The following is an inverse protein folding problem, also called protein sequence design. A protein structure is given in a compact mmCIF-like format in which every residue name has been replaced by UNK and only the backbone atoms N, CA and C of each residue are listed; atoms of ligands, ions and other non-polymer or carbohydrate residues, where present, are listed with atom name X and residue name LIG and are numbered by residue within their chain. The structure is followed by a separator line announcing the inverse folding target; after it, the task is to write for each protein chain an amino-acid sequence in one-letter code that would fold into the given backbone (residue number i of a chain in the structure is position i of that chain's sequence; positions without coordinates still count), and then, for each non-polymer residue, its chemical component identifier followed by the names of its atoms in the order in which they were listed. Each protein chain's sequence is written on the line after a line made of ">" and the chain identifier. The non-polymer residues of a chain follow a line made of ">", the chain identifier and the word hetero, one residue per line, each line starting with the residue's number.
data_IF_323544507877
#
_entry.id   IF_323544507877
#
_cell.length_a   1.000
_cell.length_b   1.000
_cell.length_c   1.000
_cell.angle_alpha   90.00
_cell.angle_beta   90.00
_cell.angle_gamma   90.00
#
_symmetry.space_group_name_H-M   'P 1'
#
loop_
_entity.id
_entity.type
_entity.pdbx_description
1 polymer ?
#
# COMPACT_ATOMS: atom_id res chain seq x y z
N UNK A 1 1.37 5.26 -20.41
CA UNK A 1 1.08 6.94 -20.30
C UNK A 1 1.98 7.28 -18.63
N UNK A 2 1.45 6.20 -17.93
CA UNK A 2 1.45 6.40 -16.21
C UNK A 2 3.00 7.00 -16.09
N UNK A 3 4.02 5.91 -16.11
CA UNK A 3 5.46 6.37 -15.73
C UNK A 3 5.80 7.48 -16.67
N UNK A 4 5.56 7.88 -17.52
CA UNK A 4 6.07 9.16 -17.67
C UNK A 4 5.41 10.19 -17.20
N UNK A 5 4.60 10.10 -16.68
CA UNK A 5 3.49 10.94 -15.85
C UNK A 5 4.32 10.85 -14.47
N UNK A 6 4.39 9.84 -13.85
CA UNK A 6 5.23 9.91 -12.44
C UNK A 6 6.52 10.17 -12.45
N UNK A 7 7.25 9.93 -13.39
CA UNK A 7 8.59 11.14 -13.67
C UNK A 7 9.05 12.12 -14.11
N UNK A 8 7.71 12.68 -14.38
CA UNK A 8 7.60 13.91 -14.72
C UNK A 8 7.54 14.64 -16.43
N UNK A 9 7.78 13.78 -17.25
CA UNK A 9 7.71 13.74 -18.15
C UNK A 9 6.42 13.92 -19.33
N UNK A 10 6.20 14.89 -19.93
CA UNK A 10 4.67 15.38 -20.79
C UNK A 10 4.53 14.48 -21.55
N UNK A 11 3.47 13.67 -21.74
CA UNK A 11 2.79 12.91 -22.74
C UNK A 11 2.65 13.34 -24.14
N UNK A 12 2.37 14.70 -24.39
CA UNK A 12 2.28 15.04 -25.48
C UNK A 12 3.02 16.77 -25.76
N UNK A 13 4.32 16.22 -26.48
CA UNK A 13 4.70 17.83 -26.95
C UNK A 13 4.19 18.61 -27.68
N UNK A 14 3.41 18.34 -28.29
CA UNK A 14 1.95 18.99 -29.65
C UNK A 14 0.77 19.54 -28.38
N UNK A 15 0.58 19.31 -27.62
CA UNK A 15 -0.10 20.27 -26.15
C UNK A 15 0.49 21.58 -25.99
N UNK A 16 1.46 22.23 -26.92
CA UNK A 16 1.24 23.65 -26.30
C UNK A 16 0.24 24.06 -26.33
N UNK A 17 -0.41 24.36 -25.57
CA UNK A 17 -1.16 25.54 -24.58
C UNK A 17 -1.68 26.49 -25.69
N UNK A 18 -2.78 26.24 -26.42
CA UNK A 18 -3.40 27.07 -27.22
C UNK A 18 -3.65 28.13 -26.37
N UNK A 19 -2.61 29.27 -26.03
CA UNK A 19 -2.75 30.61 -25.13
C UNK A 19 -4.13 31.52 -26.19
N UNK A 20 -5.44 31.18 -25.18
CA UNK A 20 -6.16 31.52 -25.95
C UNK A 20 -6.38 33.67 -25.97
N UNK A 21 -5.66 33.54 -26.98
CA UNK A 21 -5.82 35.10 -27.38
C UNK A 21 -6.78 35.89 -27.33
N UNK A 22 -7.01 36.38 -25.57
CA UNK A 22 -8.06 36.90 -25.90
C UNK A 22 -7.84 37.94 -26.84
N UNK A 23 -9.19 38.57 -27.55
CA UNK A 23 -9.47 39.72 -28.44
C UNK A 23 -9.67 41.10 -27.43
N UNK A 24 -8.11 41.39 -27.92
CA UNK A 24 -8.37 42.91 -27.98
C UNK A 24 -9.71 43.62 -28.52
N UNK A 25 -10.96 43.82 -28.07
CA UNK A 25 -11.80 44.58 -27.72
C UNK A 25 -12.37 45.02 -26.67
N UNK A 26 -11.68 45.84 -25.79
CA UNK A 26 -12.14 46.73 -24.54
C UNK A 26 -11.18 48.06 -24.88
N UNK A 27 -11.61 49.22 -25.28
CA UNK A 27 -10.66 50.20 -24.73
C UNK A 27 -10.99 50.53 -23.18
N UNK A 28 -10.29 51.22 -22.39
CA UNK A 28 -10.54 51.85 -21.47
C UNK A 28 -10.63 53.37 -21.84
N UNK A 29 -12.45 53.94 -21.81
CA UNK A 29 -12.82 55.09 -21.78
C UNK A 29 -12.44 56.11 -20.65
N UNK A 30 -11.52 57.00 -21.48
CA UNK A 30 -10.80 58.40 -20.66
C UNK A 30 -11.50 59.40 -20.53
N UNK A 31 -12.13 59.54 -19.03
CA UNK A 31 -12.96 60.80 -18.56
C UNK A 31 -12.11 61.73 -18.39
N UNK A 32 -11.67 63.10 -19.17
CA UNK A 32 -11.62 64.10 -18.28
C UNK A 32 -12.70 64.43 -17.60
N UNK A 33 -12.49 65.12 -16.21
CA UNK A 33 -13.27 66.22 -15.29
C UNK A 33 -11.99 66.72 -14.61
N UNK A 34 -11.79 67.92 -14.88
CA UNK A 34 -11.39 69.22 -13.74
C UNK A 34 -12.61 69.76 -13.05
N UNK A 35 -12.10 69.73 -11.86
CA UNK A 35 -12.62 71.28 -10.70
C UNK A 35 -11.88 71.55 -9.98
N UNK A 36 -11.14 72.74 -9.54
CA UNK A 36 -10.43 73.62 -8.39
C UNK A 36 -11.33 73.26 -6.97
N UNK A 37 -10.12 73.43 -5.64
CA UNK A 37 -10.55 74.32 -5.00
C UNK A 37 -10.30 73.93 -3.49
N UNK A 38 -9.17 75.34 -3.23
CA UNK A 38 -8.45 75.67 -2.75
C UNK A 38 -8.77 75.59 -1.03
N UNK A 39 -7.84 74.60 0.03
CA UNK A 39 -7.64 75.97 1.20
C UNK A 39 -6.08 75.47 1.88
N UNK A 40 -5.50 76.96 2.54
CA UNK A 40 -4.40 76.60 3.41
C UNK A 40 -4.27 76.09 4.62
N UNK A 41 -3.19 75.38 4.92
CA UNK A 41 -2.49 75.77 6.44
C UNK A 41 -1.33 75.06 6.78
N UNK A 42 0.12 75.76 6.49
CA UNK A 42 0.92 75.68 6.57
C UNK A 42 1.55 76.18 8.42
N UNK A 43 2.89 76.20 9.07
CA UNK A 43 4.00 75.46 7.91
C UNK A 43 5.04 74.84 9.21
N UNK A 44 5.82 74.41 9.10
CA UNK A 44 7.48 74.35 8.95
C UNK A 44 7.62 73.16 9.88
N UNK A 45 9.14 72.63 10.04
CA UNK A 45 9.75 72.22 10.64
C UNK A 45 11.14 71.62 9.84
N UNK A 46 12.57 72.19 9.79
CA UNK A 46 13.13 71.91 8.85
C UNK A 46 14.24 70.65 9.20
N UNK A 47 14.66 69.68 8.12
CA UNK A 47 16.05 68.74 8.55
C UNK A 47 16.79 67.73 7.27
N UNK A 48 17.08 68.41 6.92
CA UNK A 48 18.49 68.08 5.60
C UNK A 48 18.24 66.59 5.37
N UNK A 49 19.15 66.93 4.22
CA UNK A 49 20.22 65.97 3.12
C UNK A 49 19.74 64.57 2.64
N UNK A 50 20.17 64.54 1.23
CA UNK A 50 20.64 65.17 0.17
C UNK A 50 21.12 63.57 -0.90
N UNK A 51 20.58 63.81 -2.03
CA UNK A 51 20.80 62.70 -3.77
C UNK A 51 20.51 61.20 -3.13
N UNK A 52 20.10 60.47 -4.58
CA UNK A 52 20.19 61.09 -5.48
C UNK A 52 19.04 60.09 -6.39
N UNK A 53 18.10 60.11 -7.19
CA UNK A 53 17.91 59.75 -8.27
C UNK A 53 18.21 58.07 -8.67
N UNK A 54 16.95 57.47 -9.06
CA UNK A 54 16.38 57.31 -10.13
C UNK A 54 15.13 56.19 -10.37
N UNK A 55 14.31 56.01 -10.95
CA UNK A 55 13.18 55.36 -11.44
C UNK A 55 12.32 54.69 -10.65
N UNK A 56 11.20 55.21 -10.23
CA UNK A 56 10.00 54.54 -9.86
C UNK A 56 8.65 54.71 -10.18
N UNK A 57 8.13 54.51 -11.03
CA UNK A 57 7.02 54.58 -11.33
C UNK A 57 6.34 54.32 -12.90
N UNK A 58 6.78 53.36 -13.22
CA UNK A 58 6.10 52.45 -14.52
C UNK A 58 6.05 50.59 -13.81
N UNK A 59 5.30 50.22 -14.11
CA UNK A 59 5.17 48.60 -14.09
C UNK A 59 4.74 48.11 -12.72
N UNK A 60 3.29 48.85 -11.92
CA UNK A 60 2.10 47.92 -11.00
C UNK A 60 1.61 47.61 -12.00
N UNK A 61 1.52 46.96 -13.23
CA UNK A 61 0.79 45.83 -13.90
C UNK A 61 1.64 44.62 -14.04
N UNK A 62 2.07 44.23 -13.09
CA UNK A 62 2.23 42.53 -13.23
C UNK A 62 1.16 41.94 -13.11
N UNK A 63 0.75 41.34 -14.20
CA UNK A 63 -0.10 39.98 -14.55
C UNK A 63 0.18 38.89 -13.70
N UNK A 64 -0.65 38.67 -12.41
CA UNK A 64 -0.41 37.71 -11.78
C UNK A 64 -1.21 36.56 -12.43
N UNK A 65 -0.96 36.13 -13.17
CA UNK A 65 -1.27 34.66 -14.51
C UNK A 65 -0.47 33.65 -14.38
N UNK A 66 0.61 33.84 -13.90
CA UNK A 66 1.79 32.42 -13.95
C UNK A 66 2.11 31.77 -12.78
N UNK A 67 1.29 31.81 -11.56
CA UNK A 67 1.43 31.17 -10.27
C UNK A 67 0.99 28.98 -10.38
N UNK A 68 0.47 29.21 -11.45
CA UNK A 68 -0.19 28.08 -11.37
C UNK A 68 0.58 27.22 -12.06
N UNK A 69 0.55 27.30 -13.68
CA UNK A 69 1.60 26.85 -14.92
C UNK A 69 3.28 26.36 -14.31
N UNK A 70 3.85 27.51 -13.71
CA UNK A 70 4.98 27.69 -13.22
C UNK A 70 5.21 27.10 -12.28
N UNK A 71 4.15 26.46 -11.14
CA UNK A 71 4.09 25.58 -9.95
C UNK A 71 4.30 24.07 -10.40
N UNK A 72 3.11 24.24 -11.47
CA UNK A 72 3.21 22.53 -12.11
C UNK A 72 4.51 22.08 -13.35
N UNK A 73 5.09 23.03 -13.63
CA UNK A 73 6.37 22.97 -14.03
C UNK A 73 7.39 22.42 -13.03
N UNK A 74 7.56 23.26 -12.13
CA UNK A 74 8.59 22.96 -10.97
C UNK A 74 8.18 21.56 -10.49
N UNK A 75 6.81 21.50 -10.30
CA UNK A 75 7.00 19.79 -9.45
C UNK A 75 7.22 18.58 -10.78
N UNK A 76 7.02 19.09 -12.11
CA UNK A 76 7.66 18.31 -12.76
C UNK A 76 8.93 18.01 -12.96
N UNK A 77 9.33 19.36 -13.07
CA UNK A 77 11.09 18.97 -13.10
C UNK A 77 11.69 18.51 -11.81
N UNK A 78 11.40 18.72 -10.31
CA UNK A 78 11.74 17.93 -9.17
C UNK A 78 11.06 16.49 -9.37
N UNK A 79 10.19 15.73 -10.15
CA UNK A 79 10.29 14.33 -10.20
C UNK A 79 10.77 13.91 -11.08
N UNK A 80 11.32 14.30 -11.91
CA UNK A 80 12.55 13.86 -12.77
C UNK A 80 13.78 14.09 -12.07
N UNK A 81 13.98 15.15 -11.14
CA UNK A 81 15.50 15.06 -10.53
C UNK A 81 15.71 13.75 -9.49
N UNK A 82 14.34 14.01 -9.16
CA UNK A 82 14.28 12.57 -8.06
C UNK A 82 14.94 11.33 -8.93
N UNK A 83 14.09 11.28 -10.24
CA UNK A 83 14.22 9.88 -10.58
C UNK A 83 16.11 9.85 -11.05
N UNK A 84 16.51 10.98 -11.67
CA UNK A 84 18.19 10.78 -11.93
C UNK A 84 18.94 10.99 -11.14
N UNK A 85 18.35 11.21 -10.36
CA UNK A 85 19.11 11.12 -8.30
C UNK A 85 18.90 9.71 -8.11
N UNK A 86 18.24 8.93 -7.91
CA UNK A 86 17.52 7.89 -7.49
C UNK A 86 17.05 6.93 -8.43
N UNK A 87 17.31 6.84 -9.12
CA UNK A 87 16.10 5.60 -10.53
C UNK A 87 15.85 4.61 -9.03
N UNK A 88 16.74 4.05 -8.81
CA UNK A 88 15.99 2.23 -8.17
C UNK A 88 15.05 2.64 -7.18
N UNK A 89 15.69 3.93 -6.31
CA UNK A 89 14.44 3.85 -5.43
C UNK A 89 12.98 4.91 -5.83
N UNK A 90 13.13 5.54 -7.04
CA UNK A 90 11.83 5.74 -7.85
C UNK A 90 11.52 4.50 -8.30
N UNK A 91 11.86 3.64 -9.28
CA UNK A 91 11.21 2.15 -9.27
C UNK A 91 10.66 1.46 -8.39
N UNK A 92 11.13 1.34 -7.28
CA UNK A 92 10.55 0.69 -5.68
C UNK A 92 9.21 1.20 -5.49
N UNK A 93 9.25 3.16 -5.37
CA UNK A 93 8.13 3.86 -5.48
C UNK A 93 7.12 3.66 -6.56
N UNK A 94 7.32 3.66 -7.62
CA UNK A 94 6.30 3.57 -9.05
C UNK A 94 5.77 2.10 -9.08
N UNK A 95 6.27 0.97 -8.45
CA UNK A 95 6.02 -0.63 -9.23
C UNK A 95 4.84 -1.14 -7.11
N UNK A 96 5.03 -0.24 -6.67
CA UNK A 96 4.31 -0.48 -4.97
C UNK A 96 3.51 0.79 -5.16
N UNK A 97 3.76 1.68 -4.18
CA UNK A 97 2.70 2.78 -3.54
C UNK A 97 2.06 3.58 -4.72
N UNK A 98 3.10 4.09 -6.02
CA UNK A 98 1.85 4.17 -7.22
C UNK A 98 1.29 3.40 -7.79
N UNK A 99 1.43 2.59 -7.79
CA UNK A 99 1.03 1.19 -8.44
C UNK A 99 -0.71 0.99 -7.59
N UNK A 100 -0.56 0.85 -6.84
CA UNK A 100 -1.33 0.72 -5.83
C UNK A 100 -2.67 1.59 -5.58
N UNK A 101 -2.14 2.93 -5.47
CA UNK A 101 -2.87 4.61 -5.50
C UNK A 101 -3.51 4.53 -6.74
N UNK A 102 -2.74 3.99 -8.25
CA UNK A 102 -3.63 3.96 -9.44
C UNK A 102 -4.66 3.36 -9.82
N UNK A 103 -4.82 2.18 -8.50
CA UNK A 103 -5.54 1.17 -8.66
C UNK A 103 -4.65 -0.02 -9.38
N UNK A 104 -3.29 -0.19 -10.18
CA UNK A 104 -3.07 -0.79 -11.58
C UNK A 104 -2.68 -2.40 -10.13
N UNK A 105 -2.60 -2.47 -9.30
CA UNK A 105 -1.98 -3.79 -8.44
C UNK A 105 -3.25 -4.89 -8.85
N UNK A 106 -4.45 -4.35 -9.24
CA UNK A 106 -5.95 -4.86 -9.06
C UNK A 106 -5.99 -5.68 -10.54
N UNK A 107 -4.99 -4.90 -11.71
CA UNK A 107 -5.42 -5.68 -12.80
C UNK A 107 -4.30 -6.33 -13.37
N UNK A 108 -4.35 -7.30 -13.85
CA UNK A 108 -3.82 -8.41 -14.39
C UNK A 108 -2.60 -8.47 -15.20
N UNK A 109 -3.38 -7.30 -16.10
CA UNK A 109 -2.08 -7.07 -17.36
C UNK A 109 -1.33 -6.24 -17.13
N UNK A 110 -1.30 -5.40 -16.20
CA UNK A 110 -0.96 -4.00 -15.65
C UNK A 110 0.40 -4.35 -14.66
N UNK A 111 0.03 -5.81 -14.16
CA UNK A 111 0.67 -6.08 -12.84
C UNK A 111 1.83 -7.15 -14.09
N UNK A 112 1.99 -7.80 -15.01
CA UNK A 112 2.48 -8.43 -15.87
C UNK A 112 3.08 -7.26 -16.77
N UNK A 113 2.94 -6.41 -17.70
CA UNK A 113 3.02 -5.22 -18.40
C UNK A 113 4.50 -4.57 -18.29
N UNK A 114 3.90 -4.00 -17.09
CA UNK A 114 5.17 -2.55 -16.51
C UNK A 114 6.00 -3.04 -16.25
N UNK A 115 6.13 -3.77 -15.20
CA UNK A 115 7.71 -4.18 -15.19
C UNK A 115 8.65 -4.69 -16.26
N UNK A 116 7.95 -5.01 -17.73
CA UNK A 116 8.53 -5.16 -18.56
C UNK A 116 9.01 -4.35 -19.34
N UNK A 117 8.47 -2.97 -19.42
CA UNK A 117 8.09 -1.88 -20.16
C UNK A 117 9.80 -1.03 -19.32
N UNK A 118 9.24 -0.91 -18.07
CA UNK A 118 10.07 -0.20 -16.88
C UNK A 118 11.73 -0.81 -17.17
N UNK A 119 11.86 -2.32 -17.26
CA UNK A 119 13.18 -2.82 -17.47
C UNK A 119 13.70 -2.56 -19.14
N UNK A 120 12.58 -2.52 -20.12
CA UNK A 120 12.90 -2.16 -21.23
C UNK A 120 13.79 -0.77 -21.56
N UNK A 121 12.89 0.45 -20.63
CA UNK A 121 13.31 1.91 -20.19
C UNK A 121 14.66 1.82 -19.85
N UNK A 122 14.91 1.10 -18.91
CA UNK A 122 15.79 1.08 -18.01
C UNK A 122 17.25 0.75 -18.95
N UNK A 123 17.28 -0.38 -19.64
CA UNK A 123 17.97 -1.22 -20.58
C UNK A 123 18.76 -0.36 -21.32
N UNK A 124 17.15 0.52 -22.23
CA UNK A 124 17.67 1.63 -23.05
C UNK A 124 19.14 2.91 -22.24
N UNK A 125 18.43 3.15 -21.39
CA UNK A 125 19.12 4.33 -20.62
C UNK A 125 20.88 3.45 -20.19
N UNK A 126 21.02 2.43 -19.85
CA UNK A 126 22.12 1.63 -19.52
C UNK A 126 22.97 1.02 -20.98
N UNK A 127 22.49 0.64 -21.75
CA UNK A 127 22.94 0.64 -23.57
C UNK A 127 23.22 1.23 -24.03
N UNK A 128 22.54 3.16 -24.08
CA UNK A 128 22.99 4.23 -24.95
C UNK A 128 23.94 4.69 -24.27
N UNK A 129 24.38 4.58 -22.69
CA UNK A 129 24.81 5.60 -21.85
C UNK A 129 24.41 6.80 -21.54
N UNK A 130 23.25 7.10 -21.61
CA UNK A 130 22.55 8.16 -21.08
C UNK A 130 22.54 9.04 -20.18
N UNK A 131 23.13 8.53 -19.19
CA UNK A 131 23.36 8.66 -17.41
C UNK A 131 24.71 7.60 -17.34
N UNK A 132 26.14 8.23 -17.21
CA UNK A 132 27.30 7.53 -17.41
C UNK A 132 27.00 7.43 -15.46
N UNK A 133 27.09 9.04 -14.98
CA UNK A 133 27.17 9.09 -13.79
C UNK A 133 26.02 8.56 -13.17
N UNK A 134 25.04 8.15 -13.51
CA UNK A 134 23.77 6.96 -12.51
C UNK A 134 23.99 5.40 -13.10
N UNK A 135 25.07 4.79 -14.11
CA UNK A 135 24.92 3.70 -14.10
C UNK A 135 24.81 2.56 -13.03
N UNK A 136 25.22 2.85 -12.13
CA UNK A 136 25.27 2.01 -11.24
C UNK A 136 24.15 1.81 -10.15
N UNK A 137 22.76 3.17 -10.46
CA UNK A 137 22.24 3.00 -9.73
C UNK A 137 20.91 2.47 -10.56
N UNK A 138 20.92 2.85 -12.21
CA UNK A 138 20.61 2.30 -13.11
C UNK A 138 20.55 0.42 -13.62
N UNK A 139 21.55 -0.14 -12.76
CA UNK A 139 21.73 -1.32 -12.66
C UNK A 139 21.21 -1.86 -11.59
N UNK A 140 20.97 -1.50 -10.41
CA UNK A 140 19.73 -1.51 -9.65
C UNK A 140 18.47 -1.75 -9.59
N UNK A 141 18.27 -0.17 -10.33
CA UNK A 141 16.60 -0.39 -11.13
C UNK A 141 16.37 -1.18 -11.83
N UNK A 142 17.03 -1.54 -13.07
CA UNK A 142 17.24 -2.91 -13.19
C UNK A 142 16.97 -4.17 -12.90
N UNK A 143 17.77 -4.20 -11.82
CA UNK A 143 17.11 -5.38 -10.60
C UNK A 143 15.98 -5.08 -9.93
N UNK A 144 15.86 -4.66 -9.93
CA UNK A 144 14.56 -3.57 -9.34
C UNK A 144 13.26 -4.58 -10.26
N UNK A 145 12.98 -4.22 -11.44
CA UNK A 145 11.94 -4.23 -12.28
C UNK A 145 12.84 -5.84 -12.79
N UNK A 146 13.38 -6.42 -12.76
CA UNK A 146 13.34 -8.05 -13.06
C UNK A 146 13.05 -8.76 -12.28
N UNK A 147 13.22 -8.42 -10.32
CA UNK A 147 12.43 -8.69 -9.60
C UNK A 147 10.73 -8.96 -9.52
N UNK A 148 10.53 -7.41 -9.75
CA UNK A 148 8.94 -7.06 -10.12
C UNK A 148 8.14 -7.93 -11.24
N UNK A 149 8.56 -8.55 -12.00
CA UNK A 149 8.17 -8.92 -13.49
C UNK A 149 7.34 -10.45 -13.03
N UNK A 150 8.25 -10.94 -11.47
CA UNK A 150 7.65 -12.14 -11.21
C UNK A 150 6.97 -12.08 -10.11
N UNK A 151 7.38 -10.77 -9.20
CA UNK A 151 6.80 -11.24 -7.84
C UNK A 151 5.32 -9.75 -8.34
N UNK A 152 5.10 -9.05 -9.08
CA UNK A 152 3.62 -8.60 -8.92
C UNK A 152 2.54 -9.22 -9.02
N UNK A 153 2.96 -9.92 -10.06
CA UNK A 153 1.96 -11.46 -10.86
C UNK A 153 1.58 -12.02 -9.18
N UNK A 154 2.81 -12.37 -8.87
CA UNK A 154 2.93 -13.19 -7.54
C UNK A 154 2.00 -13.04 -6.46
N UNK A 155 1.97 -11.36 -6.22
CA UNK A 155 0.89 -10.83 -5.33
C UNK A 155 -0.58 -10.42 -4.88
N UNK A 156 -0.63 -10.10 -6.42
CA UNK A 156 -1.79 -10.57 -6.73
C UNK A 156 -2.70 -12.60 -6.21
N UNK A 157 -1.92 -13.36 -6.98
CA UNK A 157 -2.00 -14.64 -6.43
C UNK A 157 -1.93 -14.55 -5.25
N UNK A 158 -1.17 -14.42 -4.29
CA UNK A 158 -1.20 -14.41 -2.68
C UNK A 158 -2.23 -13.51 -2.15
N UNK A 159 -2.60 -12.36 -2.49
CA UNK A 159 -3.50 -11.81 -1.99
C UNK A 159 -4.86 -12.80 -2.00
N UNK A 160 -5.33 -13.32 -3.47
CA UNK A 160 -6.73 -13.96 -3.40
C UNK A 160 -6.53 -15.53 -2.39
N UNK A 161 -5.14 -15.55 -2.22
CA UNK A 161 -5.34 -17.32 -1.07
C UNK A 161 -4.89 -17.05 0.52
N UNK A 162 -4.33 -15.54 1.02
CA UNK A 162 -4.36 -15.10 1.72
C UNK A 162 -5.72 -14.08 2.39
N UNK A 163 -6.34 -14.07 2.01
CA UNK A 163 -7.80 -13.15 2.37
C UNK A 163 -8.83 -13.82 1.25
N UNK A 164 -9.84 -14.91 1.55
CA UNK A 164 -10.08 -15.52 3.17
C UNK A 164 -8.69 -16.63 3.23
N UNK A 165 -7.68 -16.60 4.03
CA UNK A 165 -7.01 -18.35 4.57
C UNK A 165 -7.64 -19.37 4.90
N UNK A 166 -8.07 -20.46 4.28
CA UNK A 166 -8.80 -21.12 4.79
C UNK A 166 -8.72 -22.22 6.14
N UNK A 167 -7.35 -22.09 6.40
CA UNK A 167 -7.45 -23.02 7.51
C UNK A 167 -6.98 -21.84 8.79
N UNK A 168 -6.99 -20.67 8.52
CA UNK A 168 -6.82 -19.23 9.25
C UNK A 168 -7.99 -19.07 10.03
N UNK A 169 -8.83 -19.31 8.75
CA UNK A 169 -10.50 -18.53 9.06
C UNK A 169 -11.62 -19.46 9.79
N UNK A 170 -10.48 -20.99 9.77
CA UNK A 170 -11.23 -22.19 10.55
C UNK A 170 -10.65 -22.26 12.08
N UNK A 171 -9.28 -21.54 11.68
CA UNK A 171 -8.94 -21.70 13.39
C UNK A 171 -9.50 -20.09 14.22
N UNK A 172 -9.95 -19.16 12.97
CA UNK A 172 -10.49 -17.80 13.80
C UNK A 172 -11.74 -18.38 14.34
N UNK A 173 -12.80 -19.04 13.85
CA UNK A 173 -14.23 -19.88 14.23
C UNK A 173 -13.66 -20.00 15.75
N UNK A 174 -13.19 -21.23 15.80
CA UNK A 174 -12.75 -21.77 17.02
C UNK A 174 -11.79 -21.15 18.74
N UNK A 175 -11.05 -20.07 17.72
CA UNK A 175 -10.21 -19.29 18.92
C UNK A 175 -10.42 -17.84 18.87
N UNK A 176 -10.67 -17.46 17.89
CA UNK A 176 -10.22 -16.01 17.39
C UNK A 176 -11.42 -15.24 18.99
N UNK A 177 -10.45 -13.79 19.21
CA UNK A 177 -11.42 -12.91 20.06
C UNK A 177 -11.40 -11.42 19.46
N UNK A 178 -12.42 -11.28 18.67
CA UNK A 178 -12.44 -9.84 17.80
C UNK A 178 -11.63 -9.00 18.31
N UNK A 179 -10.88 -8.50 17.28
CA UNK A 179 -9.84 -7.24 17.93
C UNK A 179 -10.40 -6.43 16.86
N UNK A 180 -11.72 -5.13 17.11
CA UNK A 180 -11.71 -3.93 16.75
C UNK A 180 -10.80 -3.13 16.60
N UNK A 181 -10.63 -3.08 15.07
CA UNK A 181 -9.35 -1.80 15.26
C UNK A 181 -10.41 -0.24 14.84
N UNK A 182 -10.08 0.34 16.52
CA UNK A 182 -10.41 1.62 16.62
C UNK A 182 -9.55 2.78 15.86
N UNK A 183 -9.79 3.23 14.37
CA UNK A 183 -9.20 4.40 13.74
C UNK A 183 -9.35 5.79 14.55
N UNK A 184 -8.57 5.80 16.22
CA UNK A 184 -8.54 7.09 16.58
C UNK A 184 -7.35 7.67 15.72
N UNK A 185 -7.56 9.02 14.55
CA UNK A 185 -7.23 9.97 13.93
C UNK A 185 -5.12 9.52 13.63
N UNK A 186 -4.82 9.50 15.30
CA UNK A 186 -3.44 9.03 15.23
C UNK A 186 -2.56 7.74 15.60
N UNK A 187 -3.56 6.80 15.90
CA UNK A 187 -3.04 5.74 16.44
C UNK A 187 -3.90 4.46 16.31
N UNK A 188 -4.26 3.34 15.84
CA UNK A 188 -4.81 2.25 15.62
C UNK A 188 -4.60 1.20 17.10
N UNK A 189 -5.94 1.53 17.58
CA UNK A 189 -5.98 0.83 18.83
C UNK A 189 -6.96 -0.77 18.61
N UNK A 190 -6.27 -1.38 19.48
CA UNK A 190 -7.10 -2.87 19.10
C UNK A 190 -7.50 -2.64 20.18
N UNK A 191 -8.88 -3.14 20.43
CA UNK A 191 -9.83 -3.59 21.82
C UNK A 191 -10.36 -4.76 21.50
N UNK A 192 -10.11 -6.08 22.52
CA UNK A 192 -10.81 -7.16 22.92
C UNK A 192 -12.12 -7.14 22.92
N UNK A 193 -12.91 -7.37 22.56
CA UNK A 193 -14.27 -7.92 22.31
C UNK A 193 -14.85 -9.29 22.78
N UNK A 194 -15.51 -9.16 23.80
CA UNK A 194 -15.86 -10.58 23.92
C UNK A 194 -16.71 -11.57 23.20
N UNK A 195 -16.68 -12.69 22.76
CA UNK A 195 -17.06 -13.53 21.69
C UNK A 195 -18.46 -13.43 22.15
N UNK A 196 -19.52 -13.27 21.61
CA UNK A 196 -21.35 -13.82 21.75
C UNK A 196 -21.23 -15.42 22.49
N UNK A 197 -22.07 -15.90 22.96
CA UNK A 197 -22.06 -17.12 23.68
C UNK A 197 -21.76 -18.08 23.05
N UNK A 198 -21.05 -19.08 23.24
CA UNK A 198 -20.65 -20.44 22.14
C UNK A 198 -22.14 -20.92 21.61
N UNK A 199 -21.99 -20.66 19.99
CA UNK A 199 -22.48 -21.43 18.89
C UNK A 199 -21.83 -22.98 18.61
N UNK A 200 -22.19 -23.86 18.62
CA UNK A 200 -21.93 -25.01 18.27
C UNK A 200 -20.47 -24.48 17.25
N UNK A 201 -19.84 -25.18 17.53
CA UNK A 201 -18.59 -24.84 16.07
C UNK A 201 -19.36 -25.70 15.27
N UNK A 202 -19.75 -26.86 15.05
CA UNK A 202 -19.93 -27.69 13.96
C UNK A 202 -21.17 -27.25 13.59
N UNK A 203 -21.95 -26.54 13.83
CA UNK A 203 -23.40 -26.07 13.18
C UNK A 203 -23.53 -25.17 12.31
N UNK A 204 -23.14 -24.75 10.97
CA UNK A 204 -23.56 -24.47 9.96
C UNK A 204 -24.88 -23.75 10.10
N UNK A 205 -24.83 -22.11 10.69
CA UNK A 205 -26.07 -21.35 10.16
C UNK A 205 -25.35 -20.30 9.37
N UNK A 206 -25.52 -20.66 8.03
CA UNK A 206 -25.28 -20.01 6.61
C UNK A 206 -26.20 -18.18 6.68
N UNK A 207 -25.72 -17.56 7.15
CA UNK A 207 -26.55 -15.97 6.44
C UNK A 207 -25.85 -15.98 5.70
N UNK A 208 -26.04 -16.11 4.22
CA UNK A 208 -25.56 -15.47 2.79
C UNK A 208 -24.97 -14.10 3.27
N UNK A 209 -24.00 -13.67 3.51
CA UNK A 209 -23.46 -12.09 2.91
C UNK A 209 -23.17 -12.22 1.87
N UNK A 210 -24.24 -11.24 1.03
CA UNK A 210 -23.74 -10.73 -0.46
C UNK A 210 -22.96 -10.25 0.26
N UNK A 211 -21.73 -9.32 -1.00
CA UNK A 211 -20.71 -8.77 -0.93
C UNK A 211 -20.99 -7.99 -2.15
N UNK A 212 -20.92 -6.70 -1.98
CA UNK A 212 -21.15 -5.91 -3.59
C UNK A 212 -19.34 -5.54 -4.64
N UNK A 213 -19.65 -5.26 -5.54
CA UNK A 213 -18.28 -5.46 -6.29
C UNK A 213 -17.33 -4.54 -5.08
N UNK A 214 -17.62 -3.91 -4.58
CA UNK A 214 -16.19 -2.92 -3.67
C UNK A 214 -15.74 -3.71 -2.68
N UNK A 215 -16.20 -4.92 -2.33
CA UNK A 215 -15.54 -5.39 -0.67
C UNK A 215 -15.68 -5.29 0.31
N UNK A 216 -16.73 -4.25 0.15
CA UNK A 216 -17.77 -3.69 1.77
C UNK A 216 -18.50 -4.58 2.30
N UNK A 217 -18.44 -4.96 3.61
CA UNK A 217 -19.54 -5.18 4.07
C UNK A 217 -20.29 -4.45 4.88
N UNK A 218 -21.48 -4.00 4.00
CA UNK A 218 -22.55 -3.05 4.88
C UNK A 218 -23.60 -4.02 5.72
N UNK A 219 -23.82 -3.23 6.86
CA UNK A 219 -25.06 -3.43 7.95
C UNK A 219 -25.74 -2.37 7.89
N UNK A 220 -27.30 -3.35 7.26
CA UNK A 220 -27.92 -1.90 7.02
C UNK A 220 -28.87 -1.88 8.06
N UNK A 221 -28.60 -1.06 8.97
CA UNK A 221 -29.25 -0.16 9.64
C UNK A 221 -29.06 0.77 10.58
N UNK A 222 -29.51 1.81 9.66
CA UNK A 222 -29.64 3.25 10.01
C UNK A 222 -28.49 4.20 9.73
N UNK A 223 -27.98 4.74 8.37
CA UNK A 223 -27.41 5.91 8.59
C UNK A 223 -27.86 6.54 7.45
N UNK A 224 -28.36 8.01 7.36
CA UNK A 224 -28.42 9.37 6.40
C UNK A 224 -27.41 9.47 5.17
N UNK A 225 -27.12 10.25 4.36
CA UNK A 225 -25.74 9.99 3.56
C UNK A 225 -25.69 11.59 3.37
N UNK A 226 -24.88 12.16 4.60
CA UNK A 226 -24.29 13.13 4.73
C UNK A 226 -23.18 12.96 5.49
N UNK A 227 -22.42 11.81 6.05
CA UNK A 227 -20.95 12.09 6.90
C UNK A 227 -19.85 10.88 6.19
N UNK A 228 -19.98 11.15 4.28
CA UNK A 228 -19.14 9.97 4.34
C UNK A 228 -17.87 10.82 3.44
N UNK A 229 -17.32 12.11 3.91
CA UNK A 229 -16.30 12.49 2.93
C UNK A 229 -15.54 13.52 4.06
N UNK A 230 -14.75 12.61 5.03
CA UNK A 230 -13.93 13.73 6.02
C UNK A 230 -12.69 12.35 6.90
N UNK A 231 -11.30 12.53 5.76
CA UNK A 231 -10.61 11.85 6.64
C UNK A 231 -9.42 11.06 5.73
N UNK A 232 -8.70 11.43 5.09
CA UNK A 232 -6.96 11.21 5.05
C UNK A 232 -6.63 12.35 4.53
N UNK A 233 -5.90 12.48 5.61
CA UNK A 233 -4.81 13.83 5.93
C UNK A 233 -3.49 13.67 4.86
N UNK A 234 -3.54 14.06 3.07
CA UNK A 234 -2.55 14.10 2.35
C UNK A 234 -3.24 15.36 1.54
N UNK A 235 -3.82 16.60 1.63
CA UNK A 235 -3.78 17.60 0.69
C UNK A 235 -4.19 18.88 1.53
N UNK A 236 -2.96 20.23 1.37
CA UNK A 236 -3.13 20.77 1.60
C UNK A 236 -2.86 22.22 0.53
N UNK A 237 -3.71 21.96 -0.43
CA UNK A 237 -3.70 22.93 -1.69
C UNK A 237 -5.03 22.17 -2.16
N UNK A 238 -5.83 23.09 -1.80
CA UNK A 238 -6.94 23.23 -2.65
C UNK A 238 -6.91 23.74 -4.37
N UNK A 239 -6.94 23.01 -5.35
CA UNK A 239 -7.53 23.30 -6.35
C UNK A 239 -8.45 23.16 -7.06
N UNK A 240 -9.59 24.06 -7.24
CA UNK A 240 -10.30 24.11 -8.01
C UNK A 240 -11.24 24.17 -9.32
N UNK A 241 -10.99 23.02 -10.04
CA UNK A 241 -11.36 23.02 -11.38
C UNK A 241 -10.92 22.26 -12.13
N UNK A 242 -12.04 21.67 -12.91
CA UNK A 242 -12.32 20.97 -13.94
C UNK A 242 -11.93 19.02 -13.84
N UNK A 243 -12.50 18.75 -14.15
CA UNK A 243 -12.71 17.10 -14.44
C UNK A 243 -11.56 16.30 -14.78
N UNK A 244 -11.34 15.64 -14.18
CA UNK A 244 -10.32 14.71 -14.14
C UNK A 244 -10.74 13.45 -15.55
N UNK A 245 -10.06 13.18 -16.42
CA UNK A 245 -9.90 12.30 -17.60
C UNK A 245 -10.93 11.18 -17.94
N UNK A 246 -11.41 11.10 -18.68
CA UNK A 246 -12.02 9.60 -18.91
C UNK A 246 -10.69 8.68 -19.11
N UNK A 247 -10.66 7.35 -18.59
CA UNK A 247 -9.57 6.02 -18.37
C UNK A 247 -9.46 5.44 -19.61
N UNK A 248 -10.15 5.82 -20.71
CA UNK A 248 -10.27 5.56 -21.97
C UNK A 248 -8.67 6.15 -22.61
N UNK A 249 -8.33 7.03 -22.45
CA UNK A 249 -7.41 7.67 -22.83
C UNK A 249 -5.74 7.03 -22.25
N UNK A 250 -5.97 5.93 -21.53
CA UNK A 250 -4.22 5.65 -21.17
C UNK A 250 -4.26 4.34 -22.56
N UNK A 251 -3.10 4.73 -23.07
CA UNK A 251 -3.20 3.58 -24.79
C UNK A 251 -2.64 2.31 -24.28
N UNK A 252 -3.39 1.77 -23.28
CA UNK A 252 -2.87 0.33 -22.79
C UNK A 252 -3.90 -0.57 -23.19
N UNK A 253 -5.18 0.09 -23.35
CA UNK A 253 -6.21 -0.83 -23.28
C UNK A 253 -6.95 -1.24 -24.88
N UNK A 254 -5.73 -1.90 -25.47
CA UNK A 254 -6.09 -2.25 -27.08
C UNK A 254 -6.21 -4.00 -26.93
N UNK A 255 -6.16 -4.50 -25.86
CA UNK A 255 -6.06 -5.88 -25.59
C UNK A 255 -7.71 -5.79 -24.88
N UNK A 256 -8.61 -6.80 -26.06
CA UNK A 256 -9.75 -7.18 -25.88
C UNK A 256 -9.76 -8.21 -24.43
N UNK A 257 -9.75 -7.35 -23.49
CA UNK A 257 -9.81 -8.12 -21.95
C UNK A 257 -10.41 -9.31 -22.26
N UNK A 258 -10.60 -10.63 -22.11
CA UNK A 258 -10.56 -12.04 -21.88
C UNK A 258 -10.52 -11.87 -20.50
N UNK A 259 -11.91 -11.51 -19.94
CA UNK A 259 -11.62 -11.68 -18.37
C UNK A 259 -11.79 -13.36 -18.01
N UNK A 260 -10.40 -13.46 -17.19
CA UNK A 260 -10.53 -14.98 -16.79
C UNK A 260 -11.74 -14.98 -16.09
N UNK A 261 -12.67 -15.77 -16.30
CA UNK A 261 -13.81 -16.08 -15.39
C UNK A 261 -13.63 -16.50 -13.97
N UNK A 262 -14.11 -15.44 -13.13
CA UNK A 262 -13.27 -15.13 -11.61
C UNK A 262 -14.32 -16.49 -11.28
N UNK A 263 -13.68 -17.87 -11.30
CA UNK A 263 -14.06 -18.56 -10.39
C UNK A 263 -14.56 -17.89 -9.29
N UNK A 264 -15.68 -18.32 -8.50
CA UNK A 264 -16.61 -17.73 -7.42
C UNK A 264 -16.07 -18.91 -6.69
N UNK A 265 -14.83 -18.95 -6.31
CA UNK A 265 -14.60 -19.89 -5.02
C UNK A 265 -15.50 -19.94 -3.67
N UNK A 266 -16.34 -18.70 -3.60
CA UNK A 266 -17.26 -19.34 -2.85
C UNK A 266 -18.42 -20.32 -2.96
N UNK A 267 -18.55 -20.69 -3.48
CA UNK A 267 -19.73 -21.90 -4.17
C UNK A 267 -19.35 -22.82 -4.30
N UNK A 268 -18.04 -23.88 -4.86
CA UNK A 268 -17.83 -24.93 -4.91
C UNK A 268 -18.08 -25.70 -3.22
N UNK A 269 -19.28 -26.13 -2.97
CA UNK A 269 -20.06 -26.85 -1.73
C UNK A 269 -19.27 -28.49 -1.77
N UNK A 270 -17.91 -28.49 -1.67
CA UNK A 270 -17.39 -29.59 -0.91
C UNK A 270 -17.29 -28.98 0.59
N UNK A 271 -17.85 -29.79 1.70
CA UNK A 271 -17.75 -29.50 3.09
C UNK A 271 -16.40 -29.26 3.43
N UNK A 272 -15.50 -28.15 3.83
CA UNK A 272 -14.79 -28.03 4.36
C UNK A 272 -14.76 -29.06 5.76
N UNK A 273 -13.51 -29.80 5.38
CA UNK A 273 -12.91 -30.58 6.48
C UNK A 273 -12.55 -30.32 7.82
N UNK A 274 -13.47 -30.33 8.84
CA UNK A 274 -13.36 -29.85 10.06
C UNK A 274 -11.84 -29.66 10.99
N UNK A 275 -11.54 -28.63 11.13
CA UNK A 275 -10.54 -28.04 12.35
C UNK A 275 -9.66 -29.01 12.91
N UNK A 276 -10.59 -30.17 13.68
CA UNK A 276 -9.74 -31.53 13.89
C UNK A 276 -9.08 -32.26 13.10
N UNK A 277 -9.44 -32.12 11.82
CA UNK A 277 -8.90 -33.03 10.63
C UNK A 277 -7.27 -32.52 10.94
N UNK A 278 -7.53 -31.15 10.12
CA UNK A 278 -6.58 -30.13 10.01
C UNK A 278 -5.09 -30.94 10.98
N UNK A 279 -5.85 -30.80 12.11
CA UNK A 279 -4.80 -30.73 13.17
C UNK A 279 -4.39 -32.51 13.74
N UNK A 280 -4.78 -33.17 12.95
CA UNK A 280 -4.78 -34.84 12.83
C UNK A 280 -5.15 -35.41 14.04
N UNK A 281 -6.50 -34.91 14.22
CA UNK A 281 -7.19 -35.92 15.14
C UNK A 281 -7.41 -35.15 17.01
N UNK A 282 -6.31 -34.01 16.76
CA UNK A 282 -6.51 -33.08 18.10
C UNK A 282 -7.97 -32.28 18.25
N UNK A 283 -8.51 -32.31 19.38
CA UNK A 283 -9.64 -31.66 19.34
C UNK A 283 -9.47 -30.25 19.71
N UNK A 284 -9.66 -29.35 18.82
CA UNK A 284 -9.14 -27.87 19.30
C UNK A 284 -9.78 -27.18 20.62
N UNK A 285 -10.50 -27.62 21.63
CA UNK A 285 -11.12 -27.00 22.84
C UNK A 285 -10.01 -27.43 23.61
N UNK A 286 -9.18 -28.45 23.53
CA UNK A 286 -7.80 -28.68 24.21
C UNK A 286 -6.55 -27.38 23.85
N UNK A 287 -6.92 -26.75 22.96
CA UNK A 287 -5.80 -25.77 22.32
C UNK A 287 -6.49 -24.01 23.19
N UNK A 288 -5.67 -23.45 23.52
CA UNK A 288 -5.88 -21.96 23.53
C UNK A 288 -4.92 -21.39 22.96
N UNK A 289 -5.86 -20.03 22.39
CA UNK A 289 -4.95 -18.84 22.18
C UNK A 289 -3.39 -18.14 23.23
N UNK A 290 -3.05 -18.15 23.22
CA UNK A 290 -1.53 -17.85 24.26
C UNK A 290 -0.88 -16.53 23.89
N UNK A 291 -0.59 -16.30 22.57
CA UNK A 291 -0.39 -14.81 22.13
C UNK A 291 -0.81 -14.43 20.99
N UNK A 292 -0.94 -13.12 20.43
CA UNK A 292 -1.06 -12.67 19.44
C UNK A 292 -0.24 -11.36 18.98
N UNK A 293 0.33 -11.04 17.76
CA UNK A 293 0.80 -9.68 17.44
C UNK A 293 0.17 -9.35 16.03
N UNK A 294 0.23 -7.85 15.72
CA UNK A 294 0.21 -7.36 14.40
C UNK A 294 1.38 -7.22 14.24
N UNK A 295 2.47 -7.97 13.02
CA UNK A 295 3.59 -7.26 12.75
C UNK A 295 3.52 -7.82 11.33
N UNK A 296 4.71 -6.91 10.84
CA UNK A 296 5.25 -7.38 9.11
C UNK A 296 6.47 -8.72 9.46
N UNK A 297 6.33 -9.38 8.59
CA UNK A 297 7.41 -10.58 8.83
C UNK A 297 7.93 -11.43 7.39
N UNK A 298 9.26 -11.13 7.40
CA UNK A 298 9.65 -11.69 6.01
C UNK A 298 9.54 -13.47 6.08
N UNK A 299 9.17 -14.33 4.96
CA UNK A 299 8.84 -15.36 4.18
C UNK A 299 10.08 -16.02 4.26
N UNK A 300 11.09 -16.70 5.12
CA UNK A 300 12.80 -17.06 4.90
C UNK A 300 12.44 -18.39 4.09
N UNK A 301 11.38 -19.48 4.35
CA UNK A 301 11.20 -20.48 3.69
C UNK A 301 10.07 -21.23 3.67
N UNK A 302 9.58 -22.07 3.24
CA UNK A 302 8.29 -22.85 2.71
C UNK A 302 8.81 -23.96 2.97
N UNK A 303 7.46 -24.72 3.74
CA UNK A 303 7.87 -26.90 3.89
C UNK A 303 6.98 -26.91 3.74
N UNK A 304 6.75 -28.13 2.71
CA UNK A 304 5.75 -28.65 2.12
C UNK A 304 4.57 -29.44 3.65
N UNK A 305 3.76 -29.91 3.25
CA UNK A 305 3.03 -31.06 4.10
C UNK A 305 4.07 -32.31 4.53
N UNK A 306 4.48 -32.24 5.39
CA UNK A 306 5.14 -33.92 5.80
C UNK A 306 3.87 -35.02 6.25
N UNK A 307 3.36 -35.87 5.54
CA UNK A 307 2.98 -36.91 5.80
C UNK A 307 3.21 -38.13 6.79
N UNK A 308 4.85 -37.96 6.94
CA UNK A 308 5.53 -39.03 8.59
C UNK A 308 5.24 -38.09 9.02
N UNK A 309 4.82 -37.15 9.25
CA UNK A 309 4.91 -36.74 10.92
C UNK A 309 2.88 -36.20 11.51
N UNK A 310 2.98 -35.92 12.17
CA UNK A 310 1.70 -36.41 13.41
C UNK A 310 1.18 -34.78 13.61
N UNK A 311 -0.23 -34.59 13.70
CA UNK A 311 -0.72 -33.46 13.76
C UNK A 311 -0.76 -32.43 12.93
N UNK A 312 -0.97 -30.57 12.77
CA UNK A 312 -1.14 -30.01 11.62
C UNK A 312 -0.16 -30.21 10.16
N UNK A 313 1.23 -30.22 10.54
CA UNK A 313 2.20 -30.72 9.66
C UNK A 313 2.18 -31.06 8.83
N UNK A 314 1.83 -33.00 8.99
CA UNK A 314 1.17 -33.51 8.05
C UNK A 314 0.13 -33.47 7.04
N UNK A 315 -0.91 -32.55 7.19
CA UNK A 315 -1.75 -31.82 6.45
C UNK A 315 -1.43 -30.94 5.82
N UNK A 316 -0.88 -29.64 6.51
CA UNK A 316 -0.73 -28.21 6.25
C UNK A 316 0.77 -27.64 6.07
N UNK A 317 1.09 -26.95 4.99
CA UNK A 317 2.23 -26.41 4.87
C UNK A 317 3.37 -25.27 5.76
N UNK A 318 3.76 -25.39 6.10
CA UNK A 318 4.53 -24.15 6.93
C UNK A 318 5.29 -23.39 6.19
N UNK A 319 4.89 -22.26 6.80
CA UNK A 319 5.81 -21.06 6.46
C UNK A 319 6.74 -20.10 7.96
N UNK A 320 7.90 -20.51 7.13
CA UNK A 320 8.67 -20.18 8.43
C UNK A 320 8.84 -18.34 8.24
N UNK A 321 8.73 -17.84 9.39
CA UNK A 321 8.63 -16.63 9.03
C UNK A 321 9.27 -15.50 10.05
N UNK A 322 10.73 -14.76 9.29
CA UNK A 322 10.98 -14.25 9.96
C UNK A 322 11.17 -12.78 10.18
N UNK A 323 12.35 -11.70 11.30
CA UNK A 323 11.51 -10.42 11.23
C UNK A 323 12.17 -9.88 9.94
N UNK A 324 11.40 -9.10 10.01
CA UNK A 324 11.27 -7.78 8.83
C UNK A 324 12.28 -6.53 8.72
N UNK A 325 13.57 -6.12 8.59
CA UNK A 325 13.88 -5.17 9.25
C UNK A 325 13.70 -3.98 7.96
N UNK A 326 13.48 -4.33 7.19
CA UNK A 326 13.01 -2.85 6.31
C UNK A 326 11.32 -2.12 6.60
N UNK A 327 10.75 -2.37 7.58
CA UNK A 327 8.91 -2.08 7.38
C UNK A 327 9.45 -0.79 7.40
N UNK A 328 8.33 -0.13 6.37
CA UNK A 328 8.52 1.52 6.15
C UNK A 328 7.65 1.58 7.15
N UNK A 329 8.07 3.23 7.41
CA UNK A 329 7.98 3.62 9.11
C UNK A 329 6.57 3.44 9.42
N UNK A 330 5.32 3.88 7.76
CA UNK A 330 4.25 4.38 8.16
C UNK A 330 3.67 2.82 8.02
N UNK A 331 3.91 1.58 8.47
CA UNK A 331 3.40 0.27 8.76
C UNK A 331 3.12 0.04 10.36
N UNK A 332 3.54 1.01 10.93
CA UNK A 332 4.39 1.21 12.07
C UNK A 332 4.84 -0.02 13.21
N UNK A 333 5.16 -0.11 14.34
CA UNK A 333 5.74 -1.29 14.69
C UNK A 333 5.23 -2.50 14.86
N UNK A 334 6.09 -3.28 15.81
CA UNK A 334 4.99 -4.88 15.73
C UNK A 334 4.57 -4.73 17.15
N UNK A 335 3.33 -5.00 17.16
CA UNK A 335 1.96 -4.76 18.04
C UNK A 335 1.79 -6.44 18.67
N UNK A 336 2.28 -6.15 20.25
CA UNK A 336 1.63 -7.44 20.89
C UNK A 336 -0.18 -6.77 21.24
N UNK A 337 -0.98 -7.83 20.46
CA UNK A 337 -2.70 -7.90 20.80
C UNK A 337 -2.83 -8.67 21.61
N UNK A 338 -2.46 -9.32 22.13
CA UNK A 338 -2.35 -10.87 23.01
C UNK A 338 -1.74 -11.26 23.30
N UNK A 339 -0.70 -11.57 24.93
CA UNK A 339 0.44 -12.05 25.84
C UNK A 339 -0.04 -12.62 27.05
N UNK A 340 -0.44 -13.71 27.11
CA UNK A 340 -0.85 -14.99 28.30
C UNK A 340 0.62 -15.01 28.96
N UNK A 341 1.69 -14.14 29.57
CA UNK A 341 2.22 -14.65 30.76
C UNK A 341 3.72 -14.96 30.25
N UNK A 342 4.05 -13.97 29.04
CA UNK A 342 5.46 -14.00 29.10
C UNK A 342 6.04 -12.19 28.92
N UNK A 343 6.57 -11.75 30.18
CA UNK A 343 6.76 -10.46 29.83
C UNK A 343 7.75 -10.02 28.99
N UNK A 344 8.76 -10.89 28.86
CA UNK A 344 10.09 -10.90 28.14
C UNK A 344 9.60 -10.86 26.47
N UNK A 345 8.73 -11.60 26.11
CA UNK A 345 8.56 -11.45 24.72
C UNK A 345 8.30 -10.31 23.71
N UNK A 346 8.92 -10.15 22.90
CA UNK A 346 8.87 -8.80 21.88
C UNK A 346 8.27 -9.58 20.77
N UNK A 347 7.29 -8.95 20.39
CA UNK A 347 6.58 -8.41 19.08
C UNK A 347 7.53 -8.23 17.73
N UNK A 348 7.26 -9.54 16.85
CA UNK A 348 7.80 -9.46 15.43
C UNK A 348 9.76 -10.07 15.52
N UNK A 349 10.20 -10.18 16.88
CA UNK A 349 11.48 -10.38 16.71
C UNK A 349 11.74 -11.93 16.66
N UNK A 350 10.88 -12.80 17.00
CA UNK A 350 11.52 -14.55 17.02
C UNK A 350 11.13 -14.78 15.74
N UNK A 351 11.89 -15.98 15.61
CA UNK A 351 11.20 -16.62 13.68
C UNK A 351 9.95 -17.19 14.37
N UNK A 352 9.01 -17.50 13.38
CA UNK A 352 8.08 -18.35 13.66
C UNK A 352 7.54 -19.25 12.88
N UNK A 353 7.10 -20.32 12.59
CA UNK A 353 6.44 -21.40 12.25
C UNK A 353 5.41 -21.69 11.75
N UNK A 354 4.60 -21.22 10.82
CA UNK A 354 3.11 -20.20 10.37
C UNK A 354 2.62 -21.86 9.82
N UNK A 355 1.01 -22.32 10.53
CA UNK A 355 0.63 -23.38 9.63
C UNK A 355 -0.15 -22.27 8.68
N UNK A 356 -0.40 -22.99 7.43
CA UNK A 356 -1.38 -22.52 6.26
C UNK A 356 -1.80 -23.74 5.50
N UNK A 357 -3.17 -23.34 4.82
CA UNK A 357 -3.27 -24.42 3.74
C UNK A 357 -2.65 -24.49 2.78
N UNK A 358 -2.18 -26.00 1.87
CA UNK A 358 -1.12 -26.29 1.01
C UNK A 358 -1.23 -25.09 -0.20
N UNK A 359 -2.69 -24.72 -0.77
CA UNK A 359 -2.25 -23.84 -1.56
C UNK A 359 -1.46 -22.34 -1.53
N UNK A 360 -1.94 -21.68 -0.55
CA UNK A 360 -0.93 -20.78 -0.22
C UNK A 360 0.56 -20.73 -0.45
N UNK A 361 1.11 -21.80 0.18
CA UNK A 361 2.58 -22.34 -0.17
C UNK A 361 2.91 -22.48 -1.66
N UNK A 362 2.42 -22.53 -2.84
CA UNK A 362 2.28 -22.60 -4.16
C UNK A 362 1.81 -21.25 -4.56
N UNK A 363 1.55 -20.27 -3.83
CA UNK A 363 1.24 -18.61 -4.52
C UNK A 363 2.25 -17.91 -3.48
N UNK A 364 2.89 -18.21 -2.78
CA UNK A 364 3.60 -17.73 -1.93
C UNK A 364 5.51 -17.47 -2.02
N UNK A 365 5.64 -15.99 -2.09
CA UNK A 365 7.43 -16.49 -2.54
C UNK A 365 8.29 -15.67 -1.23
N UNK A 366 9.65 -17.11 -1.17
CA UNK A 366 10.54 -16.22 0.04
C UNK A 366 10.87 -15.51 -0.60
N UNK A 367 11.26 -14.21 0.61
CA UNK A 367 11.84 -13.25 0.28
C UNK A 367 10.58 -12.09 1.29
N UNK A 368 9.09 -12.27 0.56
CA UNK A 368 8.19 -11.11 0.79
C UNK A 368 7.97 -10.91 2.47
N UNK A 369 7.99 -9.54 2.33
CA UNK A 369 7.27 -9.45 3.79
C UNK A 369 5.54 -9.32 3.91
N UNK A 370 5.17 -9.68 4.49
CA UNK A 370 3.89 -10.06 4.91
C UNK A 370 3.30 -9.41 6.15
N UNK A 371 2.67 -8.29 6.50
CA UNK A 371 1.82 -8.09 7.59
C UNK A 371 0.42 -8.52 8.38
N UNK A 372 0.56 -9.11 9.10
CA UNK A 372 -0.79 -10.01 9.28
C UNK A 372 -0.74 -9.92 11.02
N UNK A 373 -1.93 -10.81 11.33
CA UNK A 373 -2.31 -11.12 12.41
C UNK A 373 -2.28 -12.12 12.73
N UNK A 374 -0.84 -12.19 13.63
CA UNK A 374 0.06 -13.80 13.92
C UNK A 374 -0.69 -14.47 15.22
N UNK A 375 -1.09 -15.68 15.45
CA UNK A 375 -1.82 -15.73 16.52
C UNK A 375 -1.21 -17.37 16.93
N UNK A 376 -0.73 -17.25 18.33
CA UNK A 376 0.41 -18.40 18.24
C UNK A 376 -1.11 -19.15 19.66
N UNK A 377 -1.16 -20.50 19.01
CA UNK A 377 -1.66 -21.78 20.01
C UNK A 377 -0.95 -23.01 20.76
N UNK A 378 -1.64 -23.16 21.30
CA UNK A 378 -1.03 -23.98 22.80
C UNK A 378 -1.75 -25.24 23.10
N UNK A 379 -1.12 -26.17 23.47
CA UNK A 379 -2.50 -27.36 24.41
C UNK A 379 -2.02 -26.43 25.98
N UNK A 380 -3.23 -26.54 26.27
CA UNK A 380 -3.50 -26.61 27.98
C UNK A 380 -2.60 -27.39 28.70
N UNK A 381 -1.64 -27.09 29.78
CA UNK A 381 -0.83 -28.47 29.94
C UNK A 381 -2.12 -29.58 31.47
N UNK A 382 -2.40 -30.26 30.86
CA UNK A 382 -2.75 -31.12 31.54
C UNK A 382 -1.78 -31.95 32.30
N UNK A 383 -1.99 -31.46 33.57
CA UNK A 383 -0.53 -32.14 34.53
C UNK A 383 -0.06 -33.83 34.13
N UNK A 384 1.33 -33.58 34.35
CA UNK A 384 1.76 -34.97 34.42
C UNK A 384 2.51 -35.61 33.49
N UNK A 385 2.73 -35.35 32.43
CA UNK A 385 3.19 -36.20 31.11
C UNK A 385 4.09 -35.55 30.73
N UNK A 386 5.65 -36.14 30.47
CA UNK A 386 6.00 -35.56 29.97
C UNK A 386 6.70 -35.86 28.31
N UNK A 387 5.63 -35.33 27.97
CA UNK A 387 4.96 -34.80 26.53
C UNK A 387 4.91 -33.51 25.93
N UNK A 388 6.01 -33.14 24.82
CA UNK A 388 6.12 -31.53 24.79
C UNK A 388 4.94 -31.18 24.28
N UNK A 389 4.32 -29.87 25.12
CA UNK A 389 2.74 -29.83 24.72
C UNK A 389 2.97 -29.55 22.86
N UNK A 390 2.42 -29.27 22.33
CA UNK A 390 2.22 -28.68 20.98
C UNK A 390 2.01 -27.30 20.86
N UNK A 391 2.58 -26.09 20.07
CA UNK A 391 2.51 -25.19 19.93
C UNK A 391 3.19 -24.37 18.38
N UNK A 392 2.05 -23.61 17.96
CA UNK A 392 2.33 -23.50 16.24
C UNK A 392 1.65 -21.93 16.18
N UNK A 393 2.05 -21.42 15.18
CA UNK A 393 1.40 -20.06 14.81
C UNK A 393 0.39 -20.25 13.62
N UNK A 394 -1.00 -19.41 13.57
CA UNK A 394 -1.71 -19.37 12.22
C UNK A 394 -1.74 -17.71 11.71
N UNK A 395 -2.35 -17.70 10.31
CA UNK A 395 -2.69 -16.08 9.84
C UNK A 395 -4.05 -16.34 9.82
N UNK A 396 -4.30 -15.01 11.10
CA UNK A 396 -5.80 -14.48 11.83
C UNK A 396 -6.21 -13.56 10.20
N UNK A 397 -5.34 -13.21 9.98
CA UNK A 397 -5.63 -11.89 9.03
C UNK A 397 -4.83 -11.00 8.29
N UNK A 398 -4.70 -11.09 7.27
CA UNK A 398 -3.63 -10.72 6.39
C UNK A 398 -4.39 -9.19 5.50
N UNK A 399 -3.11 -8.58 5.92
CA UNK A 399 -3.66 -6.92 5.62
C UNK A 399 -3.15 -6.04 4.29
N UNK A 400 -1.40 -6.53 4.37
CA UNK A 400 -0.17 -5.88 3.55
C UNK A 400 0.48 -6.71 3.09
N UNK A 401 1.29 -7.10 2.37
CA UNK A 401 1.95 -7.78 1.42
C UNK A 401 3.79 -6.65 0.66
N UNK A 402 4.56 -7.05 0.92
CA UNK A 402 5.64 -6.28 0.72
C UNK A 402 6.26 -6.78 -0.27
N UNK A 403 7.06 -6.60 -1.57
CA UNK A 403 7.88 -7.63 -2.66
C UNK A 403 9.06 -7.26 -2.06
N UNK A 404 10.04 -8.46 -2.51
CA UNK A 404 11.30 -8.33 -1.96
C UNK A 404 12.22 -7.19 -2.54
N UNK A 405 11.68 -6.68 -3.81
CA UNK A 405 12.28 -5.86 -4.43
C UNK A 405 12.88 -4.25 -3.30
N UNK A 406 12.22 -4.25 -2.43
CA UNK A 406 12.71 -3.22 -1.55
C UNK A 406 14.07 -3.43 -0.74
N UNK A 407 14.18 -5.11 -0.43
CA UNK A 407 15.23 -5.44 0.00
C UNK A 407 16.51 -5.65 -1.12
N UNK A 408 16.48 -5.27 -2.13
CA UNK A 408 17.65 -5.61 -3.16
C UNK A 408 19.06 -4.68 -2.54
N UNK A 409 18.57 -3.56 -1.73
CA UNK A 409 20.05 -3.12 -1.15
C UNK A 409 20.68 -3.63 -0.10
N UNK A 410 20.06 -4.83 0.54
CA UNK A 410 20.54 -5.86 1.48
C UNK A 410 21.10 -6.86 1.03
N UNK A 411 20.58 -6.95 -0.56
CA UNK A 411 21.53 -7.99 -0.67
C UNK A 411 23.22 -7.57 -1.35
N UNK A 412 23.41 -6.75 -1.27
CA UNK A 412 24.46 -6.37 -2.30
C UNK A 412 25.28 -5.70 -0.59
N UNK A 413 25.14 -6.09 0.39
CA UNK A 413 25.69 -5.48 1.60
C UNK A 413 26.06 -6.74 2.19
N UNK A 414 26.10 -7.97 1.55
CA UNK A 414 26.88 -8.90 2.32
C UNK A 414 25.68 -9.33 3.41
N UNK A 415 24.52 -8.79 3.78
CA UNK A 415 23.10 -9.36 4.71
C UNK A 415 23.36 -10.98 4.04
N UNK A 416 23.68 -12.07 4.72
CA UNK A 416 23.51 -13.34 4.51
C UNK A 416 22.49 -13.76 4.32
N UNK A 417 22.47 -14.66 2.87
CA UNK A 417 21.49 -14.91 2.05
C UNK A 417 20.80 -16.09 3.15
N UNK A 418 19.61 -15.87 4.10
CA UNK A 418 19.51 -17.01 5.23
C UNK A 418 18.28 -17.77 4.52
#
# INVERSE_FOLDING_TARGET
>A
MDFRQFIGIITNPNQQHRTKKRSADEEPDISDDDDDDEDDIAPEGMGAAAASFDQTQFEANIVEVDDEETAAERHRDALLDRFLDKPDHAMKVFLSSYFSAKGMLWDPAKLRDAPILMRFFIDYLLKRGVLPEASKALERAHAVTELAKVELPATSDMSKVLSPEKFGELCKRAWSVTFTAKNDRENTTFEREPLPEKGDPDTMHVESLQVDLNGHTVDFSSATPEDALSGSGWDGVKTGGAGWGDAAASGWDTHVSVQPEIEDWSQTGTPERPLSEWLGGVDPSFLKQYRSELSTRRLIRILPPNPGTTGPASQLATLIMGKWHCCPKDFGYPQSLLNEGDSDWIPGEEEISVFVHPDVAEKVLPGFGLQCVWVHVREEKKSKGKKKSQSWWYVESHRAAFMTYWTVDELEEGVKKY
#
